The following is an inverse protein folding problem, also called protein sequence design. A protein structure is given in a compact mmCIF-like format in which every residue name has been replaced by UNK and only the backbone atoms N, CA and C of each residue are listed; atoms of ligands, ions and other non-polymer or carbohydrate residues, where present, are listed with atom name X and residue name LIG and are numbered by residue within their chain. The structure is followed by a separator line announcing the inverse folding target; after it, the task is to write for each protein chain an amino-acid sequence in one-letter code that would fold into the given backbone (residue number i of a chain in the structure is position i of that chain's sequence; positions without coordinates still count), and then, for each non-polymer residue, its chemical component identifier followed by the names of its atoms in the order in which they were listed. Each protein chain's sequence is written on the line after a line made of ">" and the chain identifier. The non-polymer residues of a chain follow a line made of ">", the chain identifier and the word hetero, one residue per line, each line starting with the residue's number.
data_IF_609491494044
#
_entry.id   IF_609491494044
#
_cell.length_a   1.000
_cell.length_b   1.000
_cell.length_c   1.000
_cell.angle_alpha   90.00
_cell.angle_beta   90.00
_cell.angle_gamma   90.00
#
_symmetry.space_group_name_H-M   'P 1'
#
loop_
_entity.id
_entity.type
_entity.pdbx_description
1 polymer ?
#
# COMPACT_ATOMS: atom_id res chain seq x y z
N UNK A 1 3.19 -70.58 -56.94
CA UNK A 1 4.32 -69.59 -56.74
C UNK A 1 3.98 -68.84 -56.05
N UNK A 2 4.46 -68.47 -54.81
CA UNK A 2 4.26 -67.33 -53.86
C UNK A 2 5.40 -66.47 -53.43
N UNK A 3 4.46 -65.22 -54.08
CA UNK A 3 4.87 -64.21 -53.48
C UNK A 3 4.54 -63.06 -52.48
N UNK A 4 5.42 -63.27 -51.13
CA UNK A 4 5.47 -63.10 -50.23
C UNK A 4 5.69 -61.50 -49.97
N UNK A 5 5.03 -61.09 -49.76
CA UNK A 5 5.04 -59.22 -49.38
C UNK A 5 5.62 -58.96 -47.80
N UNK A 6 6.86 -58.55 -47.67
CA UNK A 6 7.38 -58.03 -46.41
C UNK A 6 6.22 -57.03 -46.04
N UNK A 7 5.21 -57.12 -44.65
CA UNK A 7 4.80 -55.96 -44.07
C UNK A 7 5.82 -54.80 -43.69
N UNK A 8 5.96 -54.02 -43.97
CA UNK A 8 7.02 -52.97 -43.32
C UNK A 8 5.84 -52.33 -41.93
N UNK A 9 6.44 -52.52 -40.76
CA UNK A 9 5.52 -52.45 -39.42
C UNK A 9 6.45 -50.59 -38.75
N UNK A 10 5.89 -49.99 -39.45
CA UNK A 10 6.25 -48.04 -39.09
C UNK A 10 6.13 -48.10 -37.85
N UNK A 11 7.16 -48.51 -36.61
CA UNK A 11 6.52 -48.07 -35.97
C UNK A 11 7.04 -46.49 -35.23
N UNK A 12 5.63 -45.89 -35.29
CA UNK A 12 5.36 -44.45 -34.73
C UNK A 12 5.46 -43.90 -33.45
N UNK A 13 7.19 -43.86 -32.79
CA UNK A 13 7.40 -43.63 -32.01
C UNK A 13 7.12 -42.21 -31.82
N UNK A 14 5.51 -41.79 -30.64
CA UNK A 14 4.74 -40.86 -30.10
C UNK A 14 5.84 -40.34 -29.15
N UNK A 15 6.65 -39.65 -29.52
CA UNK A 15 7.20 -38.33 -28.39
C UNK A 15 6.14 -38.00 -27.65
N UNK A 16 5.76 -38.59 -26.24
CA UNK A 16 5.29 -38.27 -25.09
C UNK A 16 6.13 -36.92 -24.54
N UNK A 17 6.21 -35.55 -25.58
CA UNK A 17 6.57 -34.19 -24.65
C UNK A 17 6.04 -34.17 -23.26
N UNK A 18 6.73 -33.89 -22.80
CA UNK A 18 5.94 -34.16 -20.90
C UNK A 18 5.18 -32.67 -21.01
N UNK A 19 3.92 -32.72 -20.98
CA UNK A 19 3.34 -31.41 -20.82
C UNK A 19 3.80 -30.72 -19.56
N UNK A 20 4.68 -30.18 -19.42
CA UNK A 20 5.46 -28.93 -18.19
C UNK A 20 3.77 -28.16 -18.08
N UNK A 21 2.96 -28.27 -17.60
CA UNK A 21 1.41 -27.86 -16.94
C UNK A 21 2.33 -26.70 -15.50
N UNK A 22 2.94 -25.45 -16.10
CA UNK A 22 3.30 -24.28 -15.51
C UNK A 22 1.76 -24.11 -15.01
N UNK A 23 2.21 -24.53 -13.39
CA UNK A 23 1.03 -24.00 -12.74
C UNK A 23 0.67 -22.66 -12.50
N UNK A 24 -0.42 -22.64 -12.81
CA UNK A 24 -0.74 -21.31 -13.19
C UNK A 24 -1.80 -20.88 -12.04
N UNK A 25 -0.71 -20.05 -11.50
CA UNK A 25 -0.33 -19.10 -10.15
C UNK A 25 -1.53 -18.29 -10.12
N UNK A 26 -3.22 -18.58 -9.08
CA UNK A 26 -3.86 -17.34 -9.67
C UNK A 26 -4.34 -16.01 -9.35
N UNK A 27 -3.06 -16.39 -7.91
CA UNK A 27 -2.76 -14.81 -7.07
C UNK A 27 -1.20 -14.23 -7.85
N UNK A 28 -0.61 -14.57 -8.27
CA UNK A 28 0.65 -13.91 -9.25
C UNK A 28 0.50 -13.14 -9.54
N UNK A 29 1.56 -12.19 -9.25
CA UNK A 29 1.78 -10.73 -10.34
C UNK A 29 3.31 -10.45 -10.34
N UNK A 30 3.28 -9.25 -10.98
CA UNK A 30 4.65 -8.80 -10.91
C UNK A 30 4.21 -7.51 -10.35
N UNK A 31 5.35 -6.99 -9.66
CA UNK A 31 5.41 -5.41 -8.93
C UNK A 31 6.04 -4.87 -9.87
N UNK A 32 5.41 -3.60 -9.83
CA UNK A 32 5.20 -2.66 -11.49
C UNK A 32 5.94 -1.64 -10.17
N UNK A 33 5.91 -1.35 -9.12
CA UNK A 33 6.19 0.04 -8.94
C UNK A 33 5.80 0.25 -7.63
N UNK A 34 7.07 0.69 -6.88
CA UNK A 34 7.72 0.57 -5.22
C UNK A 34 7.69 1.78 -5.00
N UNK A 35 6.81 2.54 -4.05
CA UNK A 35 7.14 3.84 -3.72
C UNK A 35 7.02 4.38 -2.79
N UNK A 36 7.53 5.32 -2.29
CA UNK A 36 7.27 6.16 -0.71
C UNK A 36 6.37 7.10 -0.41
N UNK A 37 5.12 6.64 0.46
CA UNK A 37 4.00 7.06 0.28
C UNK A 37 3.99 7.72 2.19
N UNK A 38 3.79 9.45 1.90
CA UNK A 38 3.68 10.05 3.37
C UNK A 38 1.99 9.85 3.84
N UNK A 39 2.15 9.17 4.76
CA UNK A 39 0.59 9.01 5.11
C UNK A 39 0.15 10.20 6.47
N UNK A 40 -0.38 11.09 6.39
CA UNK A 40 -0.32 11.90 7.32
C UNK A 40 -0.82 11.32 8.86
N UNK A 41 -0.83 11.18 9.68
CA UNK A 41 -1.50 10.71 11.14
C UNK A 41 -2.91 11.34 11.39
N UNK A 42 -3.71 10.42 12.17
CA UNK A 42 -4.83 11.04 12.69
C UNK A 42 -4.85 12.27 13.54
N UNK A 43 -5.25 13.29 13.65
CA UNK A 43 -5.48 14.98 14.44
C UNK A 43 -6.28 14.02 15.54
N UNK A 44 -6.19 14.34 16.84
CA UNK A 44 -7.06 13.80 18.07
C UNK A 44 -7.67 14.65 18.93
N UNK A 45 -8.83 14.79 19.39
CA UNK A 45 -9.21 15.31 20.30
C UNK A 45 -7.81 16.22 21.64
N UNK A 46 -7.21 15.16 21.53
CA UNK A 46 -5.99 15.80 22.37
C UNK A 46 -5.39 17.13 21.85
N UNK A 47 -4.81 17.22 21.02
CA UNK A 47 -4.48 17.61 20.07
C UNK A 47 -5.13 19.11 20.20
N UNK A 48 -6.30 19.48 19.40
CA UNK A 48 -7.45 20.09 20.03
C UNK A 48 -8.05 21.01 20.92
N UNK A 49 -7.99 20.22 21.81
CA UNK A 49 -8.26 20.38 23.59
C UNK A 49 -6.85 21.07 24.15
N UNK A 50 -5.55 20.59 23.71
CA UNK A 50 -4.46 21.00 24.01
C UNK A 50 -3.95 22.66 23.62
N UNK A 51 -4.06 22.97 22.21
CA UNK A 51 -4.56 24.02 21.61
C UNK A 51 -5.21 24.87 21.42
N UNK A 52 -6.63 24.61 22.07
CA UNK A 52 -7.34 25.31 22.20
C UNK A 52 -7.51 26.25 23.50
N UNK A 53 -7.13 25.28 24.70
CA UNK A 53 -6.36 25.94 25.54
C UNK A 53 -5.72 26.72 25.60
N UNK A 54 -4.40 26.25 25.33
CA UNK A 54 -3.23 27.40 24.91
C UNK A 54 -3.61 28.77 24.47
N UNK A 55 -4.34 28.24 23.04
CA UNK A 55 -4.87 29.90 22.10
C UNK A 55 -5.77 30.52 23.01
N UNK A 56 -6.96 29.79 24.03
CA UNK A 56 -7.43 30.53 24.89
C UNK A 56 -6.94 31.55 25.83
N UNK A 57 -5.89 30.97 26.30
CA UNK A 57 -5.33 31.57 27.28
C UNK A 57 -4.31 32.35 26.90
N UNK A 58 -3.77 32.49 25.80
CA UNK A 58 -2.83 33.67 24.84
C UNK A 58 -3.82 35.13 24.62
N UNK A 59 -5.11 34.36 24.15
CA UNK A 59 -6.45 35.35 23.53
C UNK A 59 -6.99 36.37 24.65
N UNK A 60 -6.75 35.62 25.90
CA UNK A 60 -7.16 36.07 27.53
C UNK A 60 -6.39 37.08 27.53
N UNK A 61 -5.16 37.37 27.58
CA UNK A 61 -4.01 38.24 27.49
C UNK A 61 -3.77 39.15 26.67
N UNK A 62 -4.65 39.42 26.03
CA UNK A 62 -4.42 40.31 24.33
C UNK A 62 -5.39 41.54 24.98
N UNK A 63 -6.79 40.99 25.59
CA UNK A 63 -8.14 41.68 25.15
C UNK A 63 -8.29 42.50 26.36
N UNK A 64 -9.12 43.56 26.28
CA UNK A 64 -9.66 44.09 27.48
C UNK A 64 -11.08 44.61 26.83
N UNK A 65 -11.60 44.38 28.32
CA UNK A 65 -13.22 44.52 28.01
C UNK A 65 -13.90 43.67 26.65
N UNK A 66 -15.01 43.97 26.13
CA UNK A 66 -15.67 43.27 25.72
C UNK A 66 -14.95 42.90 24.22
N UNK A 67 -13.85 43.05 23.80
CA UNK A 67 -12.39 42.42 22.85
C UNK A 67 -11.86 41.65 23.73
N UNK A 68 -11.30 40.97 25.07
CA UNK A 68 -11.45 40.03 25.66
C UNK A 68 -12.06 38.59 25.11
N UNK A 69 -13.30 38.82 25.46
CA UNK A 69 -13.89 37.80 24.97
C UNK A 69 -13.71 37.24 23.57
N UNK A 70 -13.72 38.28 22.76
CA UNK A 70 -13.50 37.99 21.07
C UNK A 70 -12.35 37.11 21.16
N UNK A 71 -11.69 37.36 21.81
CA UNK A 71 -9.94 37.30 21.84
C UNK A 71 -9.78 35.90 22.01
N UNK A 72 -10.26 35.72 23.25
CA UNK A 72 -10.52 34.36 23.68
C UNK A 72 -10.91 33.25 23.30
N UNK A 73 -12.16 33.44 22.26
CA UNK A 73 -12.96 32.66 22.08
C UNK A 73 -11.82 32.41 20.01
N UNK A 74 -11.64 33.39 19.69
CA UNK A 74 -11.00 33.03 18.41
C UNK A 74 -9.82 32.71 19.02
N UNK A 75 -8.93 32.66 19.70
CA UNK A 75 -7.95 32.24 20.46
C UNK A 75 -8.20 30.48 20.87
N UNK A 76 -8.69 30.25 20.91
CA UNK A 76 -9.31 28.96 21.93
C UNK A 76 -9.97 27.94 20.08
N UNK A 77 -10.66 28.82 19.28
CA UNK A 77 -10.65 27.70 18.18
C UNK A 77 -9.86 27.90 16.99
N UNK A 78 -8.86 28.93 16.91
CA UNK A 78 -8.22 28.59 16.20
C UNK A 78 -6.72 28.05 16.63
N UNK A 79 -6.61 28.34 17.97
CA UNK A 79 -5.74 27.29 18.96
C UNK A 79 -6.06 25.78 18.76
N UNK A 80 -7.36 25.47 19.09
CA UNK A 80 -7.62 23.75 18.50
C UNK A 80 -7.54 23.59 17.09
N UNK A 81 -7.81 24.39 16.28
CA UNK A 81 -7.50 24.11 14.68
C UNK A 81 -6.27 23.54 14.39
N UNK A 82 -5.19 24.46 14.61
CA UNK A 82 -3.54 24.72 14.94
C UNK A 82 -2.97 23.27 15.72
N UNK A 83 -3.47 23.46 17.05
CA UNK A 83 -3.21 22.14 17.43
C UNK A 83 -3.36 20.57 17.09
N UNK A 84 -4.91 20.51 16.32
CA UNK A 84 -5.13 19.24 15.61
C UNK A 84 -4.41 19.01 14.36
N UNK A 85 -3.83 20.17 13.34
CA UNK A 85 -2.88 20.04 12.37
C UNK A 85 -1.94 19.83 12.56
N UNK A 86 -0.72 20.58 13.92
CA UNK A 86 0.52 20.08 14.71
C UNK A 86 0.16 18.94 14.60
N UNK A 87 -0.68 17.92 15.39
CA UNK A 87 -0.72 16.55 15.43
C UNK A 87 -0.54 15.79 14.77
N UNK A 88 -1.39 16.13 13.37
CA UNK A 88 -1.67 15.22 12.21
C UNK A 88 -0.21 14.96 11.58
N UNK A 89 1.10 16.46 11.48
CA UNK A 89 2.09 16.23 11.21
C UNK A 89 3.26 15.33 11.93
N UNK A 90 3.43 15.66 13.31
CA UNK A 90 3.87 14.91 14.13
C UNK A 90 3.56 13.48 13.92
N UNK A 91 2.47 13.28 13.99
CA UNK A 91 2.22 11.88 13.59
C UNK A 91 2.39 10.97 12.26
N UNK A 92 2.66 12.10 11.57
CA UNK A 92 3.21 11.71 10.41
C UNK A 92 4.17 10.87 9.69
N UNK A 93 3.33 9.14 9.09
CA UNK A 93 4.19 7.76 9.13
C UNK A 93 4.80 7.75 7.40
N UNK A 94 5.52 7.31 7.28
CA UNK A 94 6.34 6.98 5.39
C UNK A 94 5.84 5.16 5.81
N UNK A 95 5.03 5.19 4.35
CA UNK A 95 4.94 4.03 4.50
C UNK A 95 5.29 3.68 2.88
N UNK A 96 5.57 2.56 2.57
CA UNK A 96 5.57 2.27 0.81
C UNK A 96 4.75 1.28 0.70
N UNK A 97 4.39 2.12 -0.71
CA UNK A 97 3.37 1.64 -1.24
C UNK A 97 3.79 0.67 -2.49
N UNK A 98 3.60 -0.37 -2.68
CA UNK A 98 3.95 -1.92 -3.34
C UNK A 98 2.70 -1.93 -4.36
N UNK A 99 2.64 -1.73 -5.89
CA UNK A 99 1.78 -2.28 -6.61
C UNK A 99 1.75 -3.38 -7.66
N UNK A 100 1.09 -4.03 -7.69
CA UNK A 100 1.34 -5.42 -8.62
C UNK A 100 0.47 -5.15 -9.48
N UNK A 101 1.00 -5.87 -10.55
CA UNK A 101 -0.36 -6.34 -11.57
C UNK A 101 -0.36 -7.76 -11.46
N UNK A 102 -1.40 -8.04 -11.29
CA UNK A 102 -1.89 -9.83 -11.18
C UNK A 102 -1.85 -10.31 -12.73
N UNK A 103 -1.58 -11.38 -12.84
CA UNK A 103 -1.67 -12.03 -13.89
C UNK A 103 -3.24 -12.19 -14.46
N UNK A 104 -4.13 -12.14 -13.94
CA UNK A 104 -5.12 -11.66 -14.17
C UNK A 104 -5.29 -9.89 -15.20
N UNK A 105 -4.47 -9.18 -14.64
CA UNK A 105 -4.37 -8.13 -15.28
C UNK A 105 -5.19 -6.79 -14.31
N UNK A 106 -5.63 -7.00 -13.17
CA UNK A 106 -5.81 -6.58 -11.83
C UNK A 106 -4.58 -6.19 -11.95
N UNK A 107 -5.00 -4.33 -11.17
CA UNK A 107 -3.64 -3.90 -10.26
C UNK A 107 -3.99 -3.81 -8.97
N UNK A 108 -3.32 -4.48 -8.06
CA UNK A 108 -3.31 -3.99 -6.26
C UNK A 108 -2.44 -3.31 -5.95
N UNK A 109 -2.60 -3.09 -4.88
CA UNK A 109 -1.83 -2.12 -4.19
C UNK A 109 -1.97 -2.23 -2.79
N UNK A 110 -0.72 -2.28 -2.41
CA UNK A 110 -0.37 -3.06 -0.62
C UNK A 110 0.73 -2.44 0.04
N UNK A 111 0.57 -2.07 1.01
CA UNK A 111 0.95 -1.05 1.65
C UNK A 111 1.91 -1.62 2.85
N UNK A 112 3.34 -1.08 3.54
CA UNK A 112 3.87 -1.96 3.98
C UNK A 112 4.22 -0.90 5.00
N UNK A 113 4.64 -0.92 6.15
CA UNK A 113 4.81 0.12 7.18
C UNK A 113 6.15 0.63 7.27
N UNK A 114 7.59 -0.76 6.60
CA UNK A 114 8.65 -0.86 6.56
C UNK A 114 9.24 -1.04 4.92
N UNK A 115 10.03 -0.36 4.47
CA UNK A 115 10.66 -0.39 3.35
C UNK A 115 10.91 -2.50 2.45
N UNK A 116 10.08 -2.27 2.14
CA UNK A 116 9.88 -3.94 1.81
C UNK A 116 11.23 -3.93 0.63
N UNK A 117 11.62 -5.47 0.56
CA UNK A 117 12.87 -6.21 0.16
C UNK A 117 12.45 -6.50 -1.52
N UNK A 118 11.36 -5.74 -2.12
CA UNK A 118 10.46 -6.08 -3.67
C UNK A 118 11.33 -5.41 -4.52
N UNK A 119 11.18 -5.25 -5.65
CA UNK A 119 11.59 -4.18 -6.78
C UNK A 119 10.89 -4.32 -7.83
N UNK A 120 11.11 -3.24 -8.72
CA UNK A 120 9.95 -3.35 -10.10
C UNK A 120 10.48 -4.63 -10.10
N UNK A 121 9.50 -5.19 -11.46
CA UNK A 121 9.63 -6.50 -12.03
C UNK A 121 9.94 -8.07 -11.29
N UNK A 122 9.90 -7.54 -10.39
CA UNK A 122 9.79 -8.95 -9.32
C UNK A 122 8.79 -9.31 -9.47
N UNK A 123 8.62 -11.17 -9.90
CA UNK A 123 7.32 -11.86 -9.04
C UNK A 123 7.02 -12.32 -8.14
N UNK A 124 5.68 -11.80 -8.04
CA UNK A 124 4.97 -11.91 -6.31
C UNK A 124 3.98 -12.85 -6.15
N UNK A 125 4.11 -13.53 -5.41
CA UNK A 125 2.39 -13.88 -5.08
C UNK A 125 2.01 -13.27 -4.03
N UNK A 126 0.56 -13.15 -4.30
CA UNK A 126 -0.28 -12.20 -3.31
C UNK A 126 -1.18 -12.96 -2.58
N UNK A 127 -0.99 -13.16 -1.27
CA UNK A 127 -1.61 -13.73 -0.11
C UNK A 127 -2.35 -12.92 1.25
N UNK A 128 -3.64 -13.06 1.16
CA UNK A 128 -4.10 -11.75 2.04
C UNK A 128 -2.92 -10.95 2.40
N UNK A 129 -3.12 -9.63 1.75
CA UNK A 129 -2.51 -8.24 1.43
C UNK A 129 -0.83 -9.03 1.53
N UNK A 130 -0.39 -10.14 1.66
CA UNK A 130 1.66 -10.01 2.04
C UNK A 130 1.48 -10.37 0.93
N UNK A 131 2.81 -9.83 0.39
CA UNK A 131 3.73 -10.54 -0.89
C UNK A 131 4.63 -11.53 -0.35
N UNK A 132 4.95 -12.41 -1.45
CA UNK A 132 6.12 -13.46 -1.51
C UNK A 132 6.63 -13.67 -2.57
N UNK A 133 7.63 -13.63 -2.76
CA UNK A 133 8.60 -13.67 -4.07
C UNK A 133 8.37 -15.55 -4.32
N UNK A 134 7.94 -15.18 -5.63
CA UNK A 134 7.86 -16.87 -6.65
C UNK A 134 9.70 -16.76 -7.07
N UNK A 135 9.92 -17.50 -6.63
CA UNK A 135 11.76 -18.27 -7.10
C UNK A 135 11.62 -18.27 -8.90
N UNK A 136 11.97 -17.99 -9.46
CA UNK A 136 12.40 -18.34 -11.15
C UNK A 136 12.71 -19.74 -11.34
#
# INVERSE_FOLDING_TARGET
>A
MNRLFPILAAALLAGSAPLFAAERCSNCGQVTDVHEVKVEGEGSALGAVAGGVAGGLLGNQIGKGKGKTVATVAGAAGGAYAGYQVEKKIKEKTEYQVSVRMDSGEVRQIRYADKPAFLAGDRVKVDNGVLTRVAR
#
